data_IF_885407906348
#
_entry.id   IF_885407906348
#
_cell.length_a   1.000
_cell.length_b   1.000
_cell.length_c   1.000
_cell.angle_alpha   90.00
_cell.angle_beta   90.00
_cell.angle_gamma   90.00
#
_symmetry.space_group_name_H-M   'P 1'
#
loop_
_entity.id
_entity.type
_entity.pdbx_description
1 polymer ?
#
# COMPACT_ATOMS: atom_id res chain seq x y z
N UNK A 1 -18.44 -12.32 -7.32
CA UNK A 1 -19.06 -11.46 -7.54
C UNK A 1 -19.57 -11.13 -8.90
N UNK A 2 -20.77 -10.90 -8.99
CA UNK A 2 -21.15 -10.64 -10.93
C UNK A 2 -19.63 -10.04 -11.35
N UNK A 3 -19.89 -10.24 -12.52
CA UNK A 3 -18.67 -8.99 -13.42
C UNK A 3 -19.09 -7.58 -13.20
N UNK A 4 -19.87 -7.23 -13.09
CA UNK A 4 -20.08 -5.52 -12.91
C UNK A 4 -20.30 -5.22 -11.10
N UNK A 5 -19.82 -6.02 -10.35
CA UNK A 5 -19.94 -5.81 -8.66
C UNK A 5 -20.58 -5.92 -8.11
N UNK A 6 -22.47 -6.00 -8.36
CA UNK A 6 -23.60 -5.89 -8.02
C UNK A 6 -24.07 -6.72 -7.13
N UNK A 7 -23.69 -7.85 -7.64
CA UNK A 7 -24.35 -9.26 -6.55
C UNK A 7 -23.34 -10.29 -6.54
N UNK A 8 -23.26 -10.70 -5.11
CA UNK A 8 -22.42 -11.64 -4.41
C UNK A 8 -23.26 -12.94 -5.02
N UNK A 9 -22.45 -13.64 -5.58
CA UNK A 9 -22.67 -14.76 -5.97
C UNK A 9 -22.71 -15.91 -5.26
N UNK A 10 -21.38 -15.89 -5.09
CA UNK A 10 -21.22 -16.94 -3.49
C UNK A 10 -20.23 -15.97 -2.52
N UNK A 11 -20.22 -17.52 -1.43
CA UNK A 11 -19.78 -17.18 -0.09
C UNK A 11 -18.87 -17.70 0.36
N UNK A 12 -17.48 -17.39 1.10
CA UNK A 12 -17.24 -18.16 1.83
C UNK A 12 -16.55 -17.92 2.90
N UNK A 13 -16.81 -18.72 4.31
CA UNK A 13 -16.83 -17.82 5.74
C UNK A 13 -15.06 -18.59 6.35
N UNK A 14 -13.86 -17.92 6.47
CA UNK A 14 -13.07 -18.20 6.92
C UNK A 14 -12.62 -17.97 8.79
N UNK A 15 -11.38 -18.74 9.44
CA UNK A 15 -11.70 -18.98 10.76
C UNK A 15 -11.09 -17.63 11.16
N UNK A 16 -10.34 -16.67 10.20
CA UNK A 16 -10.04 -15.28 10.53
C UNK A 16 -9.72 -14.42 9.43
N UNK A 17 -9.72 -12.63 9.67
CA UNK A 17 -9.58 -11.91 8.95
C UNK A 17 -8.69 -12.11 7.75
N UNK A 18 -9.09 -11.98 6.73
CA UNK A 18 -8.22 -12.24 4.99
C UNK A 18 -6.84 -11.18 4.94
N UNK A 19 -5.88 -11.18 4.97
CA UNK A 19 -4.86 -10.05 4.71
C UNK A 19 -4.52 -10.02 3.04
N UNK A 20 -4.32 -11.21 2.16
CA UNK A 20 -3.63 -11.17 1.38
C UNK A 20 -4.45 -12.45 0.53
N UNK A 21 -4.47 -12.41 -0.84
CA UNK A 21 -5.07 -13.41 -1.87
C UNK A 21 -3.96 -13.51 -3.29
N UNK A 22 -3.94 -15.08 -3.90
CA UNK A 22 -3.28 -15.05 -4.96
C UNK A 22 -4.05 -15.85 -5.74
N UNK A 23 -3.90 -16.22 -7.13
CA UNK A 23 -4.45 -17.39 -7.62
C UNK A 23 -3.28 -18.17 -8.69
N UNK A 24 -3.15 -19.26 -8.12
CA UNK A 24 -2.62 -20.09 -9.04
C UNK A 24 -2.79 -19.93 -10.77
N UNK A 25 -2.17 -20.32 -11.71
CA UNK A 25 -2.29 -21.53 -12.90
C UNK A 25 -3.54 -22.08 -13.37
N UNK A 26 -3.83 -22.93 -12.14
CA UNK A 26 -4.94 -23.73 -11.93
C UNK A 26 -6.06 -23.35 -11.94
N UNK A 27 -6.01 -22.16 -11.23
CA UNK A 27 -7.35 -21.71 -10.58
C UNK A 27 -7.93 -21.25 -9.30
N UNK A 28 -6.46 -21.80 -8.32
CA UNK A 28 -7.41 -22.34 -7.25
C UNK A 28 -7.05 -20.32 -6.49
N UNK A 29 -7.14 -20.16 -5.71
CA UNK A 29 -7.24 -19.21 -4.96
C UNK A 29 -6.67 -19.82 -3.36
N UNK A 30 -5.11 -18.92 -3.26
CA UNK A 30 -4.80 -19.02 -1.79
C UNK A 30 -5.07 -17.87 -0.99
N UNK A 31 -5.40 -18.01 -0.04
CA UNK A 31 -5.64 -16.91 0.86
C UNK A 31 -4.96 -17.05 2.52
N UNK A 32 -3.88 -15.71 2.67
CA UNK A 32 -3.52 -15.83 3.89
C UNK A 32 -5.11 -15.17 4.87
N UNK A 33 -4.67 -15.36 5.90
CA UNK A 33 -5.48 -14.95 7.32
C UNK A 33 -4.84 -14.64 8.17
N UNK A 34 -4.61 -13.59 9.11
CA UNK A 34 -4.89 -13.35 10.34
C UNK A 34 -4.41 -13.84 10.98
N UNK A 35 -3.70 -13.58 12.66
CA UNK A 35 -3.56 -14.39 13.86
C UNK A 35 -1.91 -14.80 14.13
N UNK A 36 -1.94 -14.89 15.14
CA UNK A 36 -0.62 -15.12 15.74
C UNK A 36 0.26 -16.72 15.50
N UNK A 37 -0.70 -17.32 14.77
CA UNK A 37 -0.41 -18.97 14.01
C UNK A 37 -0.54 -18.49 12.78
N UNK A 38 -1.37 -18.07 11.87
CA UNK A 38 -1.67 -17.08 10.51
C UNK A 38 -2.05 -18.67 9.84
N UNK A 39 -3.05 -19.09 9.15
CA UNK A 39 -3.83 -19.84 8.50
C UNK A 39 -3.87 -19.35 6.69
N UNK A 40 -3.10 -20.56 5.78
CA UNK A 40 -3.09 -20.43 4.57
C UNK A 40 -4.51 -21.24 4.22
N UNK A 41 -5.20 -21.19 3.18
CA UNK A 41 -6.52 -21.72 2.61
C UNK A 41 -6.14 -21.92 1.41
N UNK A 42 -6.68 -22.57 0.61
CA UNK A 42 -6.06 -23.15 -0.69
C UNK A 42 -7.83 -23.38 -1.14
N UNK A 43 -8.42 -22.84 -2.02
CA UNK A 43 -9.81 -22.38 -2.68
C UNK A 43 -9.66 -22.95 -4.14
N UNK A 44 -11.21 -23.95 -4.02
CA UNK A 44 -11.39 -23.56 -5.67
C UNK A 44 -11.82 -22.41 -6.13
N UNK A 45 -11.34 -21.86 -7.18
CA UNK A 45 -11.79 -20.39 -7.62
C UNK A 45 -13.11 -20.39 -8.10
N UNK A 46 -13.57 -21.53 -8.62
CA UNK A 46 -14.80 -21.42 -9.18
C UNK A 46 -16.31 -21.47 -8.04
N UNK A 47 -15.87 -22.81 -7.45
CA UNK A 47 -16.89 -23.10 -6.12
C UNK A 47 -16.59 -22.53 -4.91
N UNK A 48 -15.88 -21.45 -4.62
CA UNK A 48 -14.95 -21.17 -3.78
C UNK A 48 -14.88 -21.79 -2.16
N UNK A 49 -14.95 -22.79 -2.41
CA UNK A 49 -14.95 -24.21 -1.61
C UNK A 49 -13.65 -24.39 -0.65
N UNK A 50 -13.38 -24.56 0.26
CA UNK A 50 -12.44 -24.65 0.86
C UNK A 50 -11.68 -26.25 0.62
N UNK A 51 -10.46 -26.24 0.03
CA UNK A 51 -9.51 -27.46 -0.48
C UNK A 51 -8.87 -27.68 0.39
N UNK A 52 -8.12 -27.20 0.85
CA UNK A 52 -7.15 -26.82 2.64
C UNK A 52 -7.15 -26.20 2.92
N UNK A 53 -6.40 -26.42 4.28
CA UNK A 53 -6.08 -25.42 5.03
C UNK A 53 -4.57 -25.73 6.51
N UNK A 54 -4.07 -25.09 5.98
CA UNK A 54 -2.79 -25.42 6.54
C UNK A 54 -2.02 -23.83 7.39
N UNK A 55 -0.99 -24.09 8.67
CA UNK A 55 -0.31 -23.02 9.08
C UNK A 55 0.00 -22.30 8.49
N UNK A 56 0.60 -20.83 8.25
CA UNK A 56 1.46 -20.55 7.20
C UNK A 56 2.24 -19.33 7.85
N UNK A 57 2.91 -19.53 9.13
CA UNK A 57 3.57 -18.86 9.77
C UNK A 57 3.08 -17.83 10.97
N UNK A 58 3.31 -16.87 11.56
CA UNK A 58 2.53 -15.62 12.50
C UNK A 58 2.89 -14.16 11.64
N UNK A 59 1.52 -13.97 11.65
CA UNK A 59 1.16 -12.54 10.76
C UNK A 59 1.65 -12.49 9.64
N UNK A 60 0.80 -13.55 8.47
CA UNK A 60 0.89 -13.58 7.01
C UNK A 60 0.35 -11.91 6.66
N UNK A 61 1.12 -11.16 5.84
CA UNK A 61 0.58 -10.10 5.43
C UNK A 61 0.36 -10.08 4.03
N UNK A 62 0.87 -10.64 2.96
CA UNK A 62 0.63 -11.04 2.04
C UNK A 62 1.48 -11.93 1.12
N UNK A 63 0.49 -12.51 -0.20
CA UNK A 63 1.17 -13.46 -0.18
C UNK A 63 0.73 -13.90 -2.05
N UNK A 64 1.59 -14.09 -2.67
CA UNK A 64 2.16 -14.28 -4.63
C UNK A 64 2.46 -15.58 -4.91
N UNK A 65 2.00 -16.08 -5.63
CA UNK A 65 2.35 -17.22 -6.59
C UNK A 65 3.35 -16.53 -7.84
N UNK A 66 4.43 -17.07 -7.69
CA UNK A 66 5.48 -16.86 -8.64
C UNK A 66 5.46 -18.39 -9.39
N UNK A 67 4.87 -17.77 -10.93
CA UNK A 67 5.44 -18.81 -12.17
C UNK A 67 6.65 -19.04 -12.46
N UNK A 68 8.05 -18.45 -12.01
CA UNK A 68 8.94 -18.61 -12.07
C UNK A 68 10.00 -20.17 -11.28
N UNK A 69 9.34 -19.81 -10.10
CA UNK A 69 9.58 -20.68 -8.82
C UNK A 69 8.63 -22.18 -8.51
N UNK A 70 7.37 -21.30 -9.04
CA UNK A 70 5.86 -22.37 -9.02
C UNK A 70 5.92 -22.76 -7.83
N UNK A 71 5.74 -21.25 -6.68
CA UNK A 71 5.49 -21.63 -5.60
C UNK A 71 5.29 -20.11 -5.12
N UNK A 72 4.21 -20.61 -3.78
CA UNK A 72 3.76 -19.54 -2.55
C UNK A 72 5.02 -18.48 -2.33
N UNK A 73 5.32 -17.55 -2.40
CA UNK A 73 5.60 -16.50 -1.64
C UNK A 73 4.78 -15.77 -0.64
N UNK A 74 4.99 -16.37 0.69
CA UNK A 74 4.34 -15.68 1.97
C UNK A 74 5.32 -14.40 3.01
N UNK A 75 4.98 -13.02 2.90
CA UNK A 75 5.77 -12.35 4.04
C UNK A 75 5.04 -12.29 5.24
N UNK A 76 6.01 -12.45 6.19
CA UNK A 76 6.14 -12.75 7.68
C UNK A 76 5.62 -11.64 8.41
N UNK A 77 4.89 -11.07 8.91
CA UNK A 77 4.88 -9.24 9.13
C UNK A 77 6.16 -9.57 10.91
N UNK A 78 5.54 -10.03 11.43
CA UNK A 78 6.61 -9.69 12.72
C UNK A 78 7.65 -10.96 12.88
N UNK A 79 7.87 -11.67 11.86
CA UNK A 79 9.36 -12.40 11.89
C UNK A 79 9.79 -11.23 11.04
N UNK A 80 10.35 -10.82 10.21
CA UNK A 80 10.63 -10.15 9.11
C UNK A 80 11.42 -11.42 8.19
N UNK A 81 10.57 -12.12 7.86
CA UNK A 81 10.77 -13.22 6.92
C UNK A 81 9.81 -13.27 6.02
N UNK A 82 10.45 -13.70 4.43
CA UNK A 82 10.26 -14.47 3.38
C UNK A 82 10.16 -15.50 2.87
N UNK A 83 8.64 -16.38 3.58
CA UNK A 83 8.42 -18.18 3.05
C UNK A 83 8.41 -17.99 1.83
N UNK A 84 9.06 -19.36 0.85
CA UNK A 84 8.72 -20.01 0.24
C UNK A 84 8.22 -21.11 0.49
N UNK A 85 6.70 -21.66 -0.33
CA UNK A 85 5.61 -22.80 0.41
C UNK A 85 5.84 -23.23 -0.81
N UNK A 86 6.19 -24.62 -0.92
CA UNK A 86 5.48 -25.57 -2.19
C UNK A 86 4.12 -25.92 -2.11
N UNK A 87 2.71 -25.16 -3.52
CA UNK A 87 1.66 -25.55 -3.45
C UNK A 87 1.16 -26.42 -3.10
N UNK A 88 1.78 -27.63 -3.54
CA UNK A 88 1.28 -29.08 -3.72
C UNK A 88 1.83 -29.98 -2.52
N UNK A 89 2.55 -29.71 -1.77
CA UNK A 89 2.88 -30.26 -0.36
C UNK A 89 2.48 -29.50 1.01
N UNK A 90 2.41 -27.63 0.82
CA UNK A 90 2.21 -26.78 1.70
C UNK A 90 3.02 -26.99 2.28
N UNK A 91 4.19 -27.38 2.46
CA UNK A 91 5.89 -27.36 2.99
C UNK A 91 6.61 -25.88 2.66
N UNK A 92 7.14 -25.30 4.09
CA UNK A 92 7.63 -24.38 3.69
C UNK A 92 9.00 -24.99 2.78
N UNK A 93 9.67 -24.19 2.02
CA UNK A 93 10.79 -24.83 1.08
C UNK A 93 12.16 -24.01 1.26
N UNK A 94 12.07 -22.73 2.00
CA UNK A 94 12.86 -21.58 2.08
C UNK A 94 12.76 -20.27 2.98
N UNK A 95 13.13 -20.17 3.89
CA UNK A 95 13.19 -18.93 4.45
C UNK A 95 13.90 -17.89 4.31
N UNK A 96 13.87 -16.29 4.11
CA UNK A 96 14.47 -15.35 3.83
C UNK A 96 14.39 -14.85 4.69
N UNK A 97 15.31 -13.86 5.40
CA UNK A 97 15.22 -12.77 6.46
C UNK A 97 15.57 -11.35 5.32
N UNK A 98 14.01 -10.43 5.43
CA UNK A 98 14.33 -9.36 5.38
C UNK A 98 13.92 -8.21 6.13
N UNK A 99 13.91 -7.03 5.80
CA UNK A 99 13.39 -6.07 6.43
C UNK A 99 11.94 -6.21 7.60
N UNK A 100 11.90 -4.38 8.02
CA UNK A 100 10.87 -5.00 9.67
C UNK A 100 10.09 -4.55 8.84
N UNK A 101 9.04 -5.75 8.93
CA UNK A 101 7.42 -5.93 9.00
C UNK A 101 7.01 -5.99 7.10
N UNK A 102 7.87 -6.84 6.75
CA UNK A 102 7.35 -6.58 5.18
C UNK A 102 5.64 -6.78 5.33
N UNK A 103 5.07 -5.93 4.15
CA UNK A 103 3.44 -6.30 4.24
C UNK A 103 3.03 -6.08 2.65
N UNK A 104 3.77 -6.12 1.90
CA UNK A 104 3.18 -5.84 0.54
C UNK A 104 4.64 -6.78 -0.59
N UNK A 105 4.48 -6.95 -1.45
CA UNK A 105 5.06 -7.58 -2.36
C UNK A 105 5.18 -7.27 -3.74
N UNK A 106 5.63 -7.20 -5.06
CA UNK A 106 5.43 -6.76 -6.41
C UNK A 106 6.59 -7.64 -7.34
N UNK A 107 5.52 -8.55 -8.01
CA UNK A 107 7.38 -9.12 -9.08
C UNK A 107 8.23 -8.54 -9.92
N UNK A 108 8.98 -8.27 -10.59
CA UNK A 108 9.62 -7.56 -11.78
C UNK A 108 10.92 -8.29 -12.29
N UNK A 109 11.42 -7.90 -13.14
CA UNK A 109 12.21 -8.11 -14.17
C UNK A 109 12.00 -9.71 -14.55
N UNK A 110 10.73 -9.37 -15.07
CA UNK A 110 9.71 -10.86 -16.14
C UNK A 110 10.12 -11.95 -14.60
N UNK A 111 9.39 -11.22 -13.52
CA UNK A 111 8.96 -11.97 -12.50
C UNK A 111 9.87 -13.01 -11.73
N UNK A 112 11.25 -12.83 -11.92
CA UNK A 112 12.52 -13.31 -11.61
C UNK A 112 12.79 -12.72 -10.03
N UNK A 113 12.52 -11.42 -10.03
CA UNK A 113 12.55 -10.54 -8.87
C UNK A 113 10.91 -9.98 -7.97
N UNK A 114 11.64 -10.12 -6.66
CA UNK A 114 10.40 -9.37 -5.80
C UNK A 114 10.92 -8.19 -5.23
N UNK A 115 9.80 -7.33 -5.34
CA UNK A 115 9.91 -6.09 -4.43
C UNK A 115 9.21 -6.06 -3.45
N UNK A 116 9.91 -5.76 -1.89
CA UNK A 116 9.06 -6.10 -1.13
C UNK A 116 9.00 -4.87 -0.01
N UNK A 117 7.73 -4.10 -0.08
CA UNK A 117 7.47 -3.36 0.85
C UNK A 117 7.66 -3.61 2.60
N UNK A 118 8.31 -2.94 3.30
CA UNK A 118 8.83 -3.07 5.07
C UNK A 118 7.86 -1.79 5.51
N UNK A 119 7.40 -1.69 6.46
CA UNK A 119 6.29 -0.94 6.93
C UNK A 119 6.97 0.06 7.81
N UNK A 120 7.66 -0.42 8.67
CA UNK A 120 8.92 0.58 9.41
C UNK A 120 10.38 0.40 9.43
N UNK A 121 10.91 1.51 9.64
CA UNK A 121 12.49 1.68 9.41
C UNK A 121 13.57 0.11 10.17
N UNK A 122 14.15 0.08 9.69
CA UNK A 122 14.97 -1.20 10.57
C UNK A 122 15.92 -0.57 11.21
N UNK A 123 16.46 0.53 11.01
CA UNK A 123 17.38 1.34 12.04
C UNK A 123 17.06 2.27 13.09
N UNK A 124 18.26 2.61 13.96
CA UNK A 124 17.66 2.99 15.35
C UNK A 124 17.18 4.11 15.05
N UNK A 125 16.21 4.67 15.82
CA UNK A 125 15.79 5.95 15.92
C UNK A 125 16.56 7.27 15.93
N UNK A 126 17.32 6.64 16.68
CA UNK A 126 18.37 8.14 16.51
C UNK A 126 19.72 8.29 15.01
N UNK A 127 19.15 7.07 14.27
CA UNK A 127 20.19 7.06 12.84
C UNK A 127 19.83 8.42 12.04
N UNK A 128 20.48 8.86 10.97
CA UNK A 128 20.50 9.90 10.39
C UNK A 128 21.53 9.55 9.11
N UNK A 129 20.23 9.58 7.99
CA UNK A 129 19.06 9.23 7.44
C UNK A 129 17.91 8.04 8.14
N UNK A 130 16.83 8.16 8.66
CA UNK A 130 15.84 7.12 8.71
C UNK A 130 15.01 7.15 7.51
N UNK A 131 14.55 5.69 7.78
CA UNK A 131 13.44 6.04 6.61
C UNK A 131 13.17 3.90 6.49
N UNK A 132 11.99 4.03 5.85
CA UNK A 132 11.94 2.25 5.51
C UNK A 132 12.60 2.37 4.40
N UNK A 133 13.34 1.00 4.42
CA UNK A 133 13.64 0.45 3.07
C UNK A 133 12.80 -0.41 2.50
N UNK A 134 12.85 -1.00 0.79
CA UNK A 134 12.33 -2.26 0.19
C UNK A 134 13.23 -3.15 -0.04
N UNK A 135 13.05 -4.12 -0.11
CA UNK A 135 14.25 -4.96 -0.38
C UNK A 135 14.20 -5.69 -1.27
N UNK A 136 14.88 -6.13 -2.50
CA UNK A 136 14.67 -6.59 -3.53
C UNK A 136 15.53 -8.58 -3.26
N UNK A 137 14.30 -9.36 -3.89
CA UNK A 137 14.60 -10.48 -3.31
C UNK A 137 14.91 -11.24 -4.83
N UNK A 138 15.66 -11.90 -5.31
CA UNK A 138 16.17 -12.48 -6.58
C UNK A 138 15.57 -14.46 -5.90
N UNK A 139 14.03 -14.67 -7.06
CA UNK A 139 13.99 -15.61 -6.71
C UNK A 139 14.35 -17.04 -6.98
N UNK A 140 15.29 -16.74 -7.76
CA UNK A 140 16.23 -17.99 -8.32
C UNK A 140 17.03 -18.54 -7.40
N UNK A 141 17.99 -17.34 -7.21
CA UNK A 141 19.14 -17.81 -5.62
C UNK A 141 18.47 -17.73 -4.23
N UNK A 142 17.26 -16.92 -3.89
CA UNK A 142 16.59 -16.88 -2.90
C UNK A 142 16.97 -16.25 -1.88
N UNK A 143 17.49 -15.24 -2.16
CA UNK A 143 18.33 -14.10 -1.92
C UNK A 143 17.91 -13.08 -1.98
N UNK A 144 18.06 -11.66 -0.97
CA UNK A 144 18.45 -10.43 -1.18
C UNK A 144 19.50 -9.85 -1.50
N UNK A 145 19.07 -9.00 -2.86
CA UNK A 145 20.25 -8.82 -3.85
C UNK A 145 20.19 -7.40 -4.02
N UNK A 146 19.15 -6.66 -2.81
CA UNK A 146 19.17 -5.35 -2.94
C UNK A 146 18.40 -4.62 -2.09
N UNK A 147 18.65 -3.78 -1.40
CA UNK A 147 17.95 -2.84 -0.60
C UNK A 147 18.14 -1.19 -1.31
N UNK A 148 16.58 -0.75 -1.05
CA UNK A 148 16.17 0.87 -1.58
C UNK A 148 15.65 1.73 -0.57
N UNK A 149 16.53 2.46 -0.45
CA UNK A 149 15.79 3.32 1.19
C UNK A 149 15.28 4.53 0.55
N UNK A 150 14.08 4.80 0.98
CA UNK A 150 12.99 5.82 0.53
C UNK A 150 13.42 6.80 1.60
N UNK A 151 12.79 8.34 1.20
CA UNK A 151 13.49 9.60 1.64
C UNK A 151 13.18 9.82 3.24
N UNK A 152 14.10 10.56 3.80
CA UNK A 152 14.19 10.13 5.12
C UNK A 152 13.36 10.68 5.64
N UNK A 153 12.34 10.12 6.53
CA UNK A 153 11.18 10.23 7.48
C UNK A 153 10.20 9.46 6.84
N UNK A 154 10.93 8.61 6.25
CA UNK A 154 9.83 7.49 5.26
C UNK A 154 9.34 6.59 6.28
N UNK A 155 7.83 5.89 6.67
CA UNK A 155 7.49 5.37 7.33
C UNK A 155 6.06 5.12 7.26
N UNK A 156 5.61 3.59 7.76
CA UNK A 156 4.40 3.41 7.28
C UNK A 156 3.97 2.72 5.43
N UNK A 157 5.01 1.99 4.82
CA UNK A 157 4.73 1.44 3.97
C UNK A 157 4.01 0.42 4.00
N UNK A 158 2.59 0.55 2.55
CA UNK A 158 1.21 -0.03 2.76
C UNK A 158 1.39 -1.28 1.27
N UNK A 159 2.14 -0.55 0.89
CA UNK A 159 1.58 -1.30 -0.80
C UNK A 159 2.80 -0.96 -1.85
N UNK A 160 2.76 -1.93 -2.79
CA UNK A 160 3.74 -1.87 -4.17
C UNK A 160 2.42 -2.28 -5.17
N UNK A 161 2.75 -1.51 -6.53
CA UNK A 161 2.29 -1.89 -7.46
C UNK A 161 3.39 -1.26 -8.57
N UNK A 162 3.63 -2.61 -9.65
CA UNK A 162 4.79 -2.60 -10.95
C UNK A 162 3.63 -2.43 -12.16
N UNK A 163 4.24 -1.14 -12.80
CA UNK A 163 3.73 -0.78 -14.47
C UNK A 163 4.15 -1.79 -15.11
N UNK A 164 3.18 -1.87 -16.20
CA UNK A 164 3.08 -3.42 -17.24
C UNK A 164 4.35 -3.74 -17.99
N UNK A 165 5.12 -2.68 -18.16
CA UNK A 165 6.58 -2.65 -18.49
C UNK A 165 7.54 -3.14 -17.74
N UNK A 166 7.40 -3.48 -16.56
CA UNK A 166 7.91 -3.40 -15.40
C UNK A 166 9.19 -2.58 -14.84
N UNK A 167 9.16 -1.22 -15.72
CA UNK A 167 9.87 -0.31 -15.38
C UNK A 167 9.86 0.60 -14.45
N UNK A 168 8.85 0.99 -13.76
CA UNK A 168 8.71 1.51 -12.88
C UNK A 168 7.92 0.86 -11.68
N UNK A 169 8.25 1.29 -10.40
CA UNK A 169 7.38 0.73 -9.43
C UNK A 169 6.87 2.05 -8.56
N UNK A 170 5.56 1.94 -7.44
CA UNK A 170 4.75 2.71 -7.00
C UNK A 170 4.72 2.27 -5.69
N UNK A 171 5.03 3.01 -4.90
CA UNK A 171 5.04 2.53 -3.39
C UNK A 171 4.53 3.29 -2.61
N UNK A 172 3.00 3.19 -1.85
CA UNK A 172 2.40 4.19 -1.17
C UNK A 172 3.07 4.33 0.65
N UNK A 173 3.41 5.53 1.01
CA UNK A 173 4.38 5.31 2.39
C UNK A 173 3.88 7.23 2.81
N UNK A 174 3.98 7.12 4.36
CA UNK A 174 4.16 8.39 4.66
C UNK A 174 5.49 8.71 5.11
N UNK A 175 5.85 10.36 4.75
CA UNK A 175 6.79 11.11 5.12
C UNK A 175 6.41 11.42 6.27
N UNK A 176 7.23 11.45 7.61
CA UNK A 176 7.11 12.11 8.98
C UNK A 176 8.17 13.22 9.09
N UNK A 177 8.01 14.22 9.19
CA UNK A 177 8.40 15.46 9.43
C UNK A 177 9.00 15.96 10.76
N UNK A 178 9.48 14.57 11.28
CA UNK A 178 9.95 14.23 12.71
C UNK A 178 10.87 14.90 13.48
N UNK A 179 12.35 15.47 12.51
CA UNK A 179 12.87 16.63 13.23
C UNK A 179 11.97 18.04 13.28
N UNK A 180 10.71 18.19 13.18
CA UNK A 180 10.12 19.76 13.33
C UNK A 180 9.40 19.82 14.52
N UNK A 181 9.71 20.77 15.39
CA UNK A 181 8.57 21.01 16.96
C UNK A 181 7.16 20.13 16.43
N UNK A 182 6.67 19.35 17.21
CA UNK A 182 5.04 19.16 17.02
C UNK A 182 4.17 20.04 17.51
N UNK A 183 4.48 21.48 17.91
CA UNK A 183 3.32 22.77 17.68
C UNK A 183 3.06 23.18 16.66
N UNK A 184 3.32 22.22 15.49
CA UNK A 184 1.98 22.62 13.85
C UNK A 184 1.48 21.19 13.78
N UNK A 185 1.11 20.75 14.82
CA UNK A 185 0.27 19.24 14.32
C UNK A 185 -1.36 19.67 13.80
N UNK A 186 -1.75 21.01 14.92
CA UNK A 186 -3.36 21.07 14.16
C UNK A 186 -3.36 21.78 12.85
N UNK A 187 -2.11 21.77 12.54
CA UNK A 187 -1.69 22.22 10.68
C UNK A 187 -1.81 21.49 9.77
N UNK A 188 -1.60 20.25 10.11
CA UNK A 188 -1.22 19.37 9.59
C UNK A 188 -0.11 19.25 8.59
N UNK A 189 0.47 18.46 7.71
CA UNK A 189 1.85 18.38 7.28
C UNK A 189 3.02 18.34 7.87
N UNK A 190 2.71 17.76 9.33
CA UNK A 190 3.80 17.20 10.11
C UNK A 190 4.07 15.27 9.27
N UNK A 191 3.14 15.15 9.01
CA UNK A 191 3.31 13.25 8.02
C UNK A 191 2.84 14.03 6.49
N UNK A 192 3.45 13.20 5.60
CA UNK A 192 2.92 13.85 4.22
C UNK A 192 2.64 12.66 3.66
N UNK A 193 1.45 12.56 2.81
CA UNK A 193 1.04 11.34 2.08
C UNK A 193 1.92 11.43 1.01
N UNK A 194 2.12 10.25 0.55
CA UNK A 194 3.21 10.30 -0.28
C UNK A 194 3.60 8.54 -1.34
N UNK A 195 3.56 9.08 -2.18
CA UNK A 195 4.00 8.06 -3.51
C UNK A 195 5.28 7.96 -3.86
N UNK A 196 6.68 7.05 -3.46
CA UNK A 196 7.54 7.05 -4.34
C UNK A 196 8.00 6.13 -5.46
N UNK A 197 8.33 6.49 -6.03
CA UNK A 197 8.42 5.65 -8.02
C UNK A 197 10.17 5.41 -7.75
N UNK A 198 9.92 3.92 -7.93
CA UNK A 198 11.14 3.49 -8.17
C UNK A 198 11.67 3.24 -9.28
N UNK A 199 12.85 3.29 -9.71
CA UNK A 199 13.35 3.00 -11.45
C UNK A 199 13.89 1.75 -10.63
N UNK A 200 12.95 0.37 -11.21
CA UNK A 200 13.33 -1.23 -11.30
C UNK A 200 14.81 -1.73 -11.85
N UNK A 201 15.09 -0.84 -13.04
CA UNK A 201 16.04 -1.09 -14.26
C UNK A 201 17.20 -0.80 -13.07
N UNK A 202 17.28 1.01 -12.69
CA UNK A 202 18.57 1.28 -11.77
C UNK A 202 18.48 0.32 -10.18
N UNK A 203 17.55 0.00 -9.84
CA UNK A 203 16.81 -0.27 -9.02
C UNK A 203 17.39 0.55 -8.04
N UNK A 204 16.20 2.16 -7.81
CA UNK A 204 17.11 2.92 -7.28
C UNK A 204 15.95 3.66 -7.23
N UNK A 205 15.51 4.32 -5.90
CA UNK A 205 14.91 5.55 -5.96
C UNK A 205 14.66 6.68 -7.07
N UNK A 206 13.72 7.02 -7.71
CA UNK A 206 13.61 7.92 -9.01
C UNK A 206 13.65 9.11 -8.01
N UNK A 207 12.33 9.24 -7.53
CA UNK A 207 11.70 10.61 -6.72
C UNK A 207 10.70 9.70 -6.07
N UNK A 208 9.89 11.07 -4.82
CA UNK A 208 8.87 10.85 -4.33
C UNK A 208 7.91 12.03 -4.71
N UNK A 209 6.58 11.84 -4.92
CA UNK A 209 5.74 12.78 -5.01
C UNK A 209 4.67 13.09 -4.22
N UNK A 210 4.12 14.08 -3.70
CA UNK A 210 3.32 14.08 -2.59
C UNK A 210 1.56 14.04 -3.29
N UNK A 211 0.89 13.16 -2.33
CA UNK A 211 -0.84 12.93 -2.74
C UNK A 211 -0.98 13.94 -2.20
N UNK A 212 -0.53 15.12 -1.36
CA UNK A 212 -1.57 15.85 -0.57
C UNK A 212 -1.47 17.02 -1.53
N UNK A 213 -2.18 18.25 -1.45
CA UNK A 213 -2.34 19.68 -2.35
C UNK A 213 -2.09 20.24 -0.87
N UNK A 214 -1.95 21.47 -1.25
CA UNK A 214 -1.84 22.78 -0.24
C UNK A 214 -2.79 23.11 1.02
N UNK A 215 -4.01 22.20 0.26
CA UNK A 215 -5.51 23.01 1.17
C UNK A 215 -5.98 21.64 1.16
N UNK A 216 -5.40 20.31 0.95
CA UNK A 216 -6.14 18.85 2.07
C UNK A 216 -5.27 17.89 1.69
N UNK A 217 -5.09 16.97 2.90
CA UNK A 217 -4.36 16.01 2.73
C UNK A 217 -5.03 14.66 1.87
N UNK A 218 -4.39 13.80 1.87
CA UNK A 218 -4.59 12.50 0.87
C UNK A 218 -4.66 11.47 1.88
N UNK A 219 -4.90 11.52 2.95
CA UNK A 219 -4.38 11.07 4.62
C UNK A 219 -4.47 8.99 4.06
N UNK A 220 -3.23 8.47 4.54
CA UNK A 220 -3.06 7.53 5.05
C UNK A 220 -3.35 6.71 3.65
N UNK A 221 -2.58 6.43 2.53
CA UNK A 221 -2.51 6.15 1.16
C UNK A 221 -1.98 4.21 1.66
N UNK A 222 -3.09 3.32 2.01
CA UNK A 222 -2.99 2.31 1.67
C UNK A 222 -2.86 1.52 0.51
N UNK A 223 -3.47 1.60 -0.80
CA UNK A 223 -3.32 0.39 -1.94
C UNK A 223 -3.15 1.28 -2.76
N UNK A 224 -1.69 0.71 -3.91
CA UNK A 224 -1.74 0.97 -5.04
C UNK A 224 -1.76 0.22 -6.07
N UNK A 225 -2.26 0.71 -7.40
CA UNK A 225 -2.41 -0.20 -8.43
C UNK A 225 -2.10 0.89 -9.76
N UNK A 226 -1.56 0.20 -10.76
CA UNK A 226 -1.35 0.76 -11.83
C UNK A 226 -2.53 -0.02 -13.26
N UNK A 227 -3.52 1.13 -13.57
CA UNK A 227 -4.53 0.39 -14.45
C UNK A 227 -4.30 -0.29 -15.32
N UNK A 228 -4.84 -1.81 -16.26
CA UNK A 228 -4.33 -2.68 -17.12
C UNK A 228 -4.26 -1.48 -18.05
N UNK A 229 -4.90 -0.57 -18.84
CA UNK A 229 -4.21 -0.09 -19.78
C UNK A 229 -3.00 0.79 -19.72
N UNK A 230 -2.41 0.51 -18.54
CA UNK A 230 -0.73 1.06 -18.18
C UNK A 230 -0.70 2.96 -17.75
N UNK A 231 -2.29 3.73 -17.99
CA UNK A 231 -2.30 4.67 -18.24
C UNK A 231 -2.51 5.58 -16.72
N UNK A 232 -2.94 5.03 -15.55
CA UNK A 232 -3.18 5.55 -14.53
C UNK A 232 -2.85 4.97 -13.49
N UNK A 233 -2.41 5.74 -12.46
CA UNK A 233 -2.26 5.00 -10.43
C UNK A 233 -3.44 5.50 -10.11
N UNK A 234 -4.14 4.57 -9.40
CA UNK A 234 -4.93 4.82 -8.61
C UNK A 234 -4.38 4.16 -7.29
N UNK A 235 -4.11 5.30 -6.15
CA UNK A 235 -4.32 5.14 -4.50
C UNK A 235 -5.24 5.41 -3.73
N UNK A 236 -5.19 4.32 -2.70
CA UNK A 236 -6.73 4.30 -1.81
C UNK A 236 -6.27 4.70 -0.66
N UNK A 237 -6.42 6.53 -0.45
CA UNK A 237 -5.83 7.20 0.36
C UNK A 237 -7.45 7.09 1.93
N UNK A 238 -7.23 6.10 2.45
CA UNK A 238 -8.06 5.19 3.79
C UNK A 238 -8.33 6.18 4.51
N UNK A 239 -7.70 7.08 4.90
CA UNK A 239 -8.32 8.49 6.33
C UNK A 239 -9.02 9.36 5.59
N UNK A 240 -8.70 9.37 3.91
CA UNK A 240 -9.53 10.45 3.49
C UNK A 240 -11.05 10.20 3.09
N UNK A 241 -10.98 9.34 2.86
CA UNK A 241 -12.06 8.43 2.86
C UNK A 241 -12.58 8.57 0.94
N UNK A 242 -11.13 8.20 0.02
CA UNK A 242 -11.69 8.96 -1.39
C UNK A 242 -10.48 7.81 -1.93
N UNK A 243 -10.34 7.87 -3.14
CA UNK A 243 -9.49 7.42 -4.38
C UNK A 243 -8.73 8.54 -5.00
N UNK A 244 -7.30 8.38 -4.72
CA UNK A 244 -6.68 9.70 -5.34
C UNK A 244 -6.25 9.18 -7.04
N UNK A 245 -6.36 9.55 -7.84
CA UNK A 245 -6.43 9.32 -8.82
C UNK A 245 -5.24 10.08 -10.07
N UNK A 246 -4.06 9.59 -10.16
CA UNK A 246 -3.36 10.05 -11.11
C UNK A 246 -2.79 9.99 -12.65
N UNK A 247 -2.65 10.61 -13.38
CA UNK A 247 -2.46 10.19 -14.87
C UNK A 247 -1.06 9.84 -15.07
N UNK A 248 -0.54 8.83 -14.81
CA UNK A 248 0.65 8.14 -15.33
C UNK A 248 1.46 8.63 -16.00
N UNK A 249 1.01 8.84 -17.57
CA UNK A 249 1.41 9.12 -18.37
C UNK A 249 1.89 11.05 -18.55
N UNK A 250 1.33 11.56 -17.78
CA UNK A 250 1.52 12.83 -17.86
C UNK A 250 2.70 13.14 -16.41
N UNK A 251 2.39 12.23 -15.49
CA UNK A 251 3.42 12.57 -14.23
C UNK A 251 5.19 11.65 -14.54
N UNK A 252 5.05 10.78 -15.88
CA UNK A 252 5.90 10.72 -15.88
C UNK A 252 7.03 11.86 -17.40
N UNK A 253 5.89 12.62 -17.79
CA UNK A 253 6.07 13.28 -18.77
C UNK A 253 6.78 14.68 -17.70
N UNK A 254 6.26 14.85 -17.04
CA UNK A 254 6.65 16.10 -16.33
C UNK A 254 7.65 15.45 -15.21
N UNK A 255 7.86 14.69 -14.71
CA UNK A 255 9.27 14.03 -14.33
C UNK A 255 10.07 14.50 -14.89
N UNK A 256 10.29 14.10 -16.83
CA UNK A 256 11.70 14.01 -17.44
C UNK A 256 11.67 15.39 -17.69
N UNK A 257 10.90 16.13 -17.81
CA UNK A 257 11.06 17.62 -18.08
C UNK A 257 11.85 18.50 -16.84
N UNK A 258 11.55 18.42 -15.67
CA UNK A 258 11.88 18.64 -14.27
C UNK A 258 13.10 17.99 -14.02
N UNK A 259 13.72 16.61 -14.60
CA UNK A 259 15.01 16.34 -14.65
C UNK A 259 16.02 16.83 -15.54
N UNK A 260 15.15 17.89 -16.88
CA UNK A 260 16.01 18.21 -17.74
C UNK A 260 16.32 19.65 -17.11
N UNK A 261 15.99 20.37 -15.92
CA UNK A 261 16.05 21.56 -14.85
C UNK A 261 14.75 22.05 -15.56
N UNK A 262 13.96 21.76 -16.50
CA UNK A 262 12.62 23.00 -16.87
C UNK A 262 11.71 22.79 -15.32
N UNK A 263 11.30 24.14 -15.71
CA UNK A 263 9.96 24.70 -14.30
C UNK A 263 8.84 24.09 -14.96
N UNK A 264 8.87 23.25 -14.26
CA UNK A 264 7.45 22.16 -14.13
C UNK A 264 6.25 22.77 -13.89
N UNK A 265 6.59 23.38 -12.50
CA UNK A 265 5.40 24.08 -11.68
C UNK A 265 5.74 25.19 -10.57
N UNK A 266 4.73 26.07 -11.03
CA UNK A 266 5.61 27.34 -9.94
C UNK A 266 6.62 27.17 -8.51
N UNK A 267 6.14 26.12 -8.14
CA UNK A 267 6.88 26.28 -6.76
C UNK A 267 7.62 24.68 -7.01
N UNK A 268 8.21 24.07 -7.84
CA UNK A 268 9.34 23.27 -8.29
C UNK A 268 10.52 23.88 -9.04
N UNK A 269 11.49 24.39 -8.19
CA UNK A 269 12.53 24.93 -8.75
C UNK A 269 13.79 23.99 -9.36
N UNK A 270 13.65 23.15 -8.22
CA UNK A 270 14.77 21.77 -8.79
C UNK A 270 14.08 20.43 -8.48
N UNK A 271 15.00 19.72 -9.14
CA UNK A 271 14.44 18.04 -9.15
C UNK A 271 14.22 17.20 -7.41
N UNK A 272 15.22 18.33 -6.66
CA UNK A 272 14.98 17.79 -5.21
C UNK A 272 13.91 18.61 -4.38
N UNK A 273 13.43 19.37 -5.39
CA UNK A 273 11.98 20.14 -4.23
C UNK A 273 10.83 19.62 -4.91
N UNK A 274 11.01 18.07 -5.23
CA UNK A 274 9.86 17.40 -5.63
C UNK A 274 9.21 17.21 -4.47
N UNK A 275 9.80 16.34 -4.00
CA UNK A 275 9.11 15.38 -2.26
C UNK A 275 8.57 16.91 -1.03
N UNK A 276 8.81 17.68 -1.68
CA UNK A 276 8.00 18.54 -0.81
C UNK A 276 7.22 19.62 -1.24
N UNK A 277 6.73 19.20 -2.44
CA UNK A 277 5.92 20.10 -3.47
C UNK A 277 4.46 19.27 -3.21
N UNK A 278 3.44 19.89 -2.70
CA UNK A 278 2.03 19.88 -2.87
C UNK A 278 1.27 19.57 -4.14
N UNK A 279 1.92 21.06 -4.73
CA UNK A 279 1.75 21.29 -6.05
C UNK A 279 2.14 20.32 -7.15
N UNK A 280 3.37 19.98 -6.93
CA UNK A 280 3.36 18.89 -7.88
C UNK A 280 2.81 18.18 -9.21
N UNK A 281 1.61 17.43 -8.37
CA UNK A 281 0.63 16.61 -8.99
C UNK A 281 -0.66 17.67 -9.62
N UNK A 282 -0.24 18.98 -9.26
CA UNK A 282 -1.29 19.59 -9.76
C UNK A 282 -1.98 19.95 -11.16
N UNK A 283 -3.29 19.41 -11.91
CA UNK A 283 -4.05 19.17 -13.42
C UNK A 283 -3.72 17.75 -13.58
N UNK A 284 -2.83 16.80 -12.68
CA UNK A 284 -2.40 15.11 -13.23
C UNK A 284 -3.15 14.90 -12.50
N UNK A 285 -3.40 15.03 -11.40
CA UNK A 285 -4.63 14.23 -10.31
C UNK A 285 -5.69 14.91 -9.70
N UNK A 286 -6.28 14.02 -9.42
CA UNK A 286 -8.09 13.60 -9.24
C UNK A 286 -8.36 12.78 -7.78
N UNK A 287 -9.70 13.87 -6.97
CA UNK A 287 -9.94 13.12 -5.35
C UNK A 287 -10.95 12.62 -6.13
N UNK A 288 -11.56 11.21 -5.50
CA UNK A 288 -12.64 10.40 -6.05
C UNK A 288 -13.53 9.88 -4.74
N UNK A 289 -14.17 10.56 -4.05
CA UNK A 289 -15.07 10.23 -2.94
C UNK A 289 -15.64 8.76 -2.76
N UNK A 290 -14.84 7.92 -2.03
CA UNK A 290 -15.91 6.33 -1.80
C UNK A 290 -17.49 6.24 -1.70
N UNK A 291 -17.59 7.03 -1.26
CA UNK A 291 -18.70 7.15 0.02
C UNK A 291 -18.93 6.10 0.82
N UNK A 292 -17.80 5.90 1.27
CA UNK A 292 -18.24 5.45 2.41
C UNK A 292 -16.44 5.52 3.24
N UNK A 293 -16.64 4.49 4.29
CA UNK A 293 -15.28 4.32 5.46
C UNK A 293 -14.25 3.35 5.07
N UNK A 294 -13.17 4.05 5.21
CA UNK A 294 -11.71 3.49 4.89
C UNK A 294 -11.71 2.66 3.87
N UNK A 295 -11.29 2.73 2.67
CA UNK A 295 -11.11 2.39 1.43
C UNK A 295 -9.47 1.78 1.62
N UNK A 296 -9.23 0.87 1.92
CA UNK A 296 -8.36 -0.11 2.27
C UNK A 296 -7.40 -1.12 0.83
N UNK A 297 -8.31 -1.01 -0.20
CA UNK A 297 -7.98 -1.69 -1.13
C UNK A 297 -8.87 -1.32 -2.16
N UNK A 298 -7.83 -1.25 -3.48
CA UNK A 298 -8.33 -1.22 -5.01
C UNK A 298 -7.75 -1.67 -5.59
N UNK A 299 -8.41 -2.40 -7.09
CA UNK A 299 -8.41 -3.66 -7.90
C UNK A 299 -8.80 -2.64 -8.93
N UNK A 300 -8.56 -3.23 -10.73
CA UNK A 300 -8.89 -2.28 -11.50
C UNK A 300 -8.57 -3.62 -12.73
N UNK A 301 -10.13 -4.07 -13.19
CA UNK A 301 -10.12 -5.03 -14.22
C UNK A 301 -11.03 -4.40 -15.39
N UNK A 302 -10.54 -5.08 -16.79
CA UNK A 302 -11.05 -4.15 -17.90
C UNK A 302 -11.41 -2.68 -17.58
N UNK A 303 -12.24 -2.13 -17.67
CA UNK A 303 -12.45 -0.98 -17.65
C UNK A 303 -13.18 -0.12 -16.29
N UNK A 304 -13.26 -0.74 -15.71
CA UNK A 304 -13.39 -0.53 -13.75
C UNK A 304 -12.05 -0.96 -12.97
N UNK A 305 -13.02 0.01 -11.68
CA UNK A 305 -11.94 -0.09 -10.45
C UNK A 305 -13.54 -0.26 -9.54
N UNK A 306 -12.60 -0.89 -8.66
CA UNK A 306 -13.47 -1.57 -7.55
C UNK A 306 -12.35 -1.45 -6.15
N UNK A 307 -13.17 -1.11 -5.04
CA UNK A 307 -12.71 -1.04 -4.07
C UNK A 307 -13.53 -0.88 -2.58
N UNK A 308 -12.96 -1.50 -1.47
CA UNK A 308 -13.44 -2.10 -0.69
C UNK A 308 -13.52 -1.28 0.59
N UNK A 309 -14.34 -0.61 1.19
CA UNK A 309 -14.63 0.32 2.37
C UNK A 309 -14.60 -0.28 3.58
N UNK A 310 -13.72 -0.68 4.15
CA UNK A 310 -13.63 -1.37 5.59
C UNK A 310 -13.88 -1.49 6.82
N UNK A 311 -14.85 0.05 6.95
CA UNK A 311 -15.85 0.28 8.26
C UNK A 311 -17.12 -0.02 7.27
N UNK A 312 -17.54 0.57 6.28
CA UNK A 312 -19.16 0.46 5.72
C UNK A 312 -19.32 -0.96 5.39
N UNK A 313 -18.48 -1.79 5.46
CA UNK A 313 -18.59 -3.19 4.86
C UNK A 313 -19.09 -2.78 3.31
N UNK A 314 -18.52 -2.39 2.21
CA UNK A 314 -19.02 -1.58 1.15
C UNK A 314 -18.02 -2.21 -0.26
N UNK A 315 -18.07 -2.52 -1.47
CA UNK A 315 -17.68 -2.64 -2.27
C UNK A 315 -18.29 -2.24 -2.92
N UNK A 316 -17.42 -0.79 -3.24
CA UNK A 316 -17.55 -0.12 -4.59
C UNK A 316 -17.31 -0.39 -5.97
N UNK A 317 -17.66 -0.18 -7.11
CA UNK A 317 -17.23 -0.04 -8.12
C UNK A 317 -17.57 1.20 -8.78
N UNK A 318 -16.74 1.50 -10.26
CA UNK A 318 -16.76 2.83 -10.95
C UNK A 318 -15.64 2.84 -11.99
N UNK A 319 -16.03 2.74 -13.14
CA UNK A 319 -15.26 3.31 -14.39
C UNK A 319 -13.65 4.03 -14.06
N UNK A 320 -12.80 3.90 -15.13
CA UNK A 320 -11.24 4.27 -15.28
C UNK A 320 -11.29 5.39 -14.51
N UNK A 321 -12.38 6.56 -15.01
CA UNK A 321 -12.33 8.19 -14.83
C UNK A 321 -12.98 8.55 -13.35
N UNK A 322 -13.36 7.13 -12.38
CA UNK A 322 -14.13 7.54 -11.23
C UNK A 322 -15.65 8.06 -11.28
N UNK A 323 -16.35 7.83 -12.74
CA UNK A 323 -17.32 8.01 -12.58
C UNK A 323 -18.07 6.97 -12.67
N UNK A 324 -19.54 6.46 -12.72
CA UNK A 324 -20.75 5.72 -12.21
C UNK A 324 -20.21 4.73 -11.03
N UNK A 325 -20.45 5.47 -10.17
CA UNK A 325 -20.15 4.69 -9.30
C UNK A 325 -21.76 4.01 -8.30
N UNK A 326 -21.13 2.59 -8.08
CA UNK A 326 -22.01 1.83 -7.79
C UNK A 326 -21.77 1.24 -6.36
N UNK A 327 -22.79 0.95 -5.63
CA UNK A 327 -22.17 0.09 -3.87
C UNK A 327 -22.79 -0.44 -3.83
N UNK A 328 -22.09 -1.98 -3.24
CA UNK A 328 -22.48 -2.91 -3.07
C UNK A 328 -22.26 -3.31 -1.43
N UNK A 329 -23.05 -3.21 -0.56
CA UNK A 329 -23.17 -3.93 0.85
C UNK A 329 -22.48 -5.48 0.68
N UNK A 330 -21.54 -6.14 1.45
CA UNK A 330 -21.18 -7.03 1.16
C UNK A 330 -22.09 -7.81 2.38
N UNK A 331 -22.57 -7.35 3.37
CA UNK A 331 -22.88 -8.56 4.39
C UNK A 331 -23.72 -7.14 5.19
N UNK A 332 -24.51 -8.15 6.65
CA UNK A 332 -24.95 -7.28 7.45
C UNK A 332 -24.06 -6.14 7.89
N UNK A 333 -25.05 -5.14 8.13
CA UNK A 333 -24.13 -3.57 8.73
C UNK A 333 -23.00 -4.24 10.02
N UNK A 334 -22.01 -3.33 9.72
CA UNK A 334 -21.05 -4.33 10.85
C UNK A 334 -21.79 -3.44 12.01
N UNK A 335 -22.25 -4.08 13.26
CA UNK A 335 -22.67 -3.30 14.52
C UNK A 335 -21.21 -2.84 15.19
N UNK A 336 -21.31 -1.92 14.80
CA UNK A 336 -19.98 -0.92 15.41
C UNK A 336 -19.92 -0.77 17.34
N UNK A 337 -19.21 -1.94 17.50
CA UNK A 337 -18.89 -2.19 18.93
C UNK A 337 -18.39 -0.77 19.93
N UNK A 338 -17.94 -0.26 20.80
CA UNK A 338 -17.26 0.93 21.16
C UNK A 338 -16.09 0.83 20.38
N UNK A 339 -15.01 -0.48 20.63
CA UNK A 339 -13.91 -0.53 20.26
C UNK A 339 -13.88 -0.35 18.84
N UNK A 340 -14.88 -0.83 17.89
CA UNK A 340 -14.48 -0.91 16.25
C UNK A 340 -14.78 0.83 15.76
N UNK A 341 -15.85 1.69 16.39
CA UNK A 341 -16.03 3.11 16.96
C UNK A 341 -14.66 3.64 17.18
N UNK A 342 -14.15 3.47 17.96
CA UNK A 342 -12.51 3.92 18.14
C UNK A 342 -11.89 3.31 16.94
N UNK A 343 -11.62 2.46 16.66
CA UNK A 343 -10.70 2.10 15.48
C UNK A 343 -11.08 2.77 13.97
N UNK A 344 -12.47 3.10 14.15
CA UNK A 344 -12.72 3.97 12.69
C UNK A 344 -12.01 5.15 12.63
N UNK A 345 -12.40 6.22 14.24
CA UNK A 345 -12.09 6.97 14.13
C UNK A 345 -10.71 7.41 14.37
N UNK A 346 -9.71 6.32 15.14
CA UNK A 346 -8.51 6.36 14.84
C UNK A 346 -7.74 6.47 13.54
N UNK A 347 -8.71 5.76 12.53
CA UNK A 347 -8.19 6.19 11.06
C UNK A 347 -8.51 6.94 10.30
N UNK A 348 -10.08 7.82 11.08
CA UNK A 348 -10.76 8.90 10.11
C UNK A 348 -9.69 10.47 10.37
N UNK A 349 -9.23 10.77 9.12
CA UNK A 349 -8.94 11.96 8.70
C UNK A 349 -9.79 12.98 8.70
N UNK A 350 -10.84 13.05 8.34
CA UNK A 350 -12.18 13.63 8.08
C UNK A 350 -12.35 14.39 9.20
N UNK A 351 -11.72 14.10 10.33
CA UNK A 351 -12.09 14.70 11.84
C UNK A 351 -10.84 15.81 11.95
N UNK A 352 -10.16 15.88 11.15
CA UNK A 352 -8.73 16.41 11.28
C UNK A 352 -8.67 17.86 10.67
N UNK A 353 -8.03 18.29 10.56
CA UNK A 353 -8.00 19.76 10.04
C UNK A 353 -7.46 19.86 8.57
N UNK A 354 -8.33 19.82 7.73
CA UNK A 354 -7.90 19.65 5.89
C UNK A 354 -7.58 18.36 5.45
N UNK A 355 -8.17 17.02 6.69
CA UNK A 355 -7.90 16.17 6.06
C UNK A 355 -6.22 15.17 6.15
N UNK A 356 -5.17 15.72 6.82
CA UNK A 356 -3.85 15.89 6.65
C UNK A 356 -3.94 14.64 7.22
N UNK A 357 -4.19 14.40 8.76
CA UNK A 357 -4.01 13.37 9.27
C UNK A 357 -4.66 12.36 10.05
N UNK A 358 -4.72 11.27 10.53
CA UNK A 358 -5.45 11.01 11.65
C UNK A 358 -4.46 10.40 12.64
N UNK A 359 -5.14 10.09 13.74
CA UNK A 359 -4.06 9.48 14.93
C UNK A 359 -3.28 8.10 14.14
N UNK A 360 -3.86 7.55 13.02
CA UNK A 360 -3.28 6.13 12.27
C UNK A 360 -1.90 6.57 11.79
N UNK A 361 -2.36 8.20 11.54
CA UNK A 361 -0.23 8.36 10.91
C UNK A 361 0.73 8.64 11.61
N UNK A 362 0.52 8.84 12.73
CA UNK A 362 1.73 9.14 13.78
C UNK A 362 1.84 7.85 14.13
N UNK A 363 0.58 6.91 14.36
CA UNK A 363 0.58 5.51 15.46
C UNK A 363 0.47 4.59 14.48
N UNK A 364 0.94 4.11 13.28
CA UNK A 364 0.56 2.78 12.47
C UNK A 364 0.55 1.88 13.30
N UNK A 365 -0.37 1.05 12.20
CA UNK A 365 -0.71 -0.26 12.87
C UNK A 365 -0.82 -0.57 14.29
N UNK A 366 -2.14 -0.31 14.32
CA UNK A 366 -2.78 -0.72 15.80
C UNK A 366 -2.05 0.42 17.06
N UNK A 367 -1.85 1.36 16.88
CA UNK A 367 -1.28 2.29 17.80
C UNK A 367 0.18 2.58 18.22
N UNK A 368 1.28 1.48 17.36
CA UNK A 368 1.71 1.62 17.93
C UNK A 368 3.10 2.88 17.32
N UNK A 369 4.52 2.77 17.86
CA UNK A 369 5.29 3.65 17.43
C UNK A 369 5.94 3.26 15.82
N UNK A 370 6.16 4.75 15.05
CA UNK A 370 6.58 4.46 14.10
C UNK A 370 8.29 3.99 13.63
N UNK A 371 8.93 4.26 14.77
CA UNK A 371 9.66 3.80 15.16
C UNK A 371 11.11 5.18 14.57
N UNK A 372 10.40 6.47 14.65
CA UNK A 372 11.17 7.77 14.41
C UNK A 372 11.24 8.77 15.89
N UNK A 373 12.36 9.40 16.21
CA UNK A 373 12.98 10.36 17.04
C UNK A 373 12.20 11.65 17.27
N UNK A 374 10.86 11.88 17.06
CA UNK A 374 10.19 13.05 16.96
C UNK A 374 10.50 14.16 17.98
N UNK A 375 10.76 15.25 17.58
CA UNK A 375 10.61 16.38 18.33
C UNK A 375 9.56 16.73 18.81
N UNK A 376 9.81 16.31 20.22
CA UNK A 376 8.63 16.73 21.42
C UNK A 376 8.94 18.04 21.68
N UNK A 377 9.64 18.60 22.04
CA UNK A 377 10.36 19.66 22.41
C UNK A 377 10.05 21.04 21.45
N UNK A 378 9.01 22.17 21.43
CA UNK A 378 8.74 23.29 20.88
C UNK A 378 9.31 24.80 21.35
N UNK A 379 10.28 24.09 22.45
CA UNK A 379 10.48 25.29 23.24
C UNK A 379 12.19 26.23 22.79
N UNK A 380 12.50 25.63 21.44
CA UNK A 380 13.83 26.00 20.74
C UNK A 380 14.87 25.71 22.20
N UNK A 381 14.91 25.42 23.46
CA UNK A 381 16.09 25.10 24.13
C UNK A 381 17.11 24.30 23.90
#
# INVERSE_FOLDING_TARGET
MSSDGQKAEQKVTLSSPVNAMTQDPSGNLWVVCDGNTGMMYELDGKKLSVQSKTKSGATPSDILYSPVSKSLWVTQRFNNELWEIDPATRKVKTKIAIGREPVAMAPFAGDSCLLIANNLPEMPSTAYPIAVQLDIVDIPSKKVTGRIMLPNGATDAKSVAVDKNQTYAYVTHLIARYQLPTNQLDRGWMATNTLSIIDLKARKLLTSVLLDTPQKGAANPWSVIVTPDDKQIIVAAAGSQELVRIDRIALHERLAKAKQGEMVTPSVKSWNNIPNDAGFLYGIRDFIPTQGKGPRSVVATGDKIFTANYYTSELVSMDLNGKNLKKQVLGAPLAFTKVGKGDMYFHDATICFQNWQSCATCHPNDARMDGLNWDLLNDGM
#
